data_IF_850218457874
#
_entry.id   IF_850218457874
#
_cell.length_a   1.000
_cell.length_b   1.000
_cell.length_c   1.000
_cell.angle_alpha   90.00
_cell.angle_beta   90.00
_cell.angle_gamma   90.00
#
_symmetry.space_group_name_H-M   'P 1'
#
loop_
_entity.id
_entity.type
_entity.pdbx_description
1 polymer ?
#
# COMPACT_ATOMS: atom_id res chain seq x y z
N UNK A 1 18.80 4.68 8.37
CA UNK A 1 18.39 4.83 7.18
C UNK A 1 17.22 6.01 6.90
N UNK A 2 17.01 6.96 6.11
CA UNK A 2 15.85 8.07 6.27
C UNK A 2 14.79 7.29 5.41
N UNK A 3 13.71 6.64 5.57
CA UNK A 3 12.65 6.28 5.01
C UNK A 3 12.21 7.11 3.91
N UNK A 4 11.93 6.00 2.38
CA UNK A 4 11.71 6.70 1.19
C UNK A 4 10.94 7.86 1.33
N UNK A 5 10.63 8.59 0.56
CA UNK A 5 9.30 9.71 0.15
C UNK A 5 8.07 9.18 -0.09
N UNK A 6 7.93 7.65 -0.79
CA UNK A 6 6.85 7.01 -1.49
C UNK A 6 6.72 5.92 -0.44
N UNK A 7 7.00 5.95 0.96
CA UNK A 7 6.76 5.07 2.09
C UNK A 7 5.79 5.59 2.88
N UNK A 8 5.20 4.79 3.78
CA UNK A 8 3.80 5.02 4.00
C UNK A 8 4.20 4.41 5.95
N UNK A 9 2.98 5.46 6.81
CA UNK A 9 3.47 5.05 8.15
C UNK A 9 5.34 5.62 9.01
N UNK A 10 5.25 5.88 10.11
CA UNK A 10 6.74 6.05 11.05
C UNK A 10 7.04 4.62 11.42
N UNK A 11 8.56 5.03 12.26
CA UNK A 11 8.83 4.43 12.98
C UNK A 11 8.37 4.45 14.41
N UNK A 12 8.27 5.09 14.65
CA UNK A 12 7.15 5.59 15.71
C UNK A 12 5.82 5.20 16.30
N UNK A 13 5.29 5.13 14.78
CA UNK A 13 3.85 4.29 15.21
C UNK A 13 4.19 3.10 14.89
N UNK A 14 5.35 2.47 14.08
CA UNK A 14 5.48 0.96 14.28
C UNK A 14 6.10 0.66 15.80
N UNK A 15 6.50 1.38 16.37
CA UNK A 15 7.41 1.24 17.58
C UNK A 15 5.85 1.21 18.75
N UNK A 16 4.88 2.31 18.73
CA UNK A 16 3.82 1.79 20.15
C UNK A 16 3.32 0.61 19.82
N UNK A 17 2.99 -0.15 18.48
CA UNK A 17 2.36 -1.49 18.32
C UNK A 17 3.51 -2.64 18.90
N UNK A 18 4.51 -2.87 18.96
CA UNK A 18 6.12 -3.19 19.63
C UNK A 18 6.91 -3.04 20.69
N UNK A 19 6.19 -1.60 21.68
CA UNK A 19 7.31 -1.26 22.74
C UNK A 19 7.28 -2.36 23.55
N UNK A 20 6.87 -3.53 23.11
CA UNK A 20 6.96 -4.63 25.14
C UNK A 20 8.42 -5.51 24.14
N UNK A 21 8.72 -5.68 23.06
CA UNK A 21 10.04 -5.86 22.39
C UNK A 21 10.87 -5.52 22.82
N UNK A 22 10.97 -4.12 23.22
CA UNK A 22 12.67 -3.20 22.95
C UNK A 22 12.51 -3.45 23.99
N UNK A 23 12.97 -4.83 25.52
CA UNK A 23 13.60 -4.93 26.46
C UNK A 23 13.93 -3.77 27.14
N UNK A 24 13.28 -2.84 27.39
CA UNK A 24 14.02 -1.68 28.19
C UNK A 24 14.10 -0.26 27.16
N UNK A 25 14.58 -0.79 26.01
CA UNK A 25 14.85 0.65 25.67
C UNK A 25 13.58 1.37 24.89
N UNK A 26 14.00 2.49 25.09
CA UNK A 26 12.56 4.08 25.19
C UNK A 26 12.60 3.83 22.71
N UNK A 27 13.70 3.27 22.35
CA UNK A 27 13.19 3.78 21.12
C UNK A 27 14.01 2.44 20.32
N UNK A 28 13.88 2.65 19.11
CA UNK A 28 14.63 1.57 18.00
C UNK A 28 16.47 2.47 17.92
N UNK A 29 17.50 1.79 18.09
CA UNK A 29 18.37 1.91 18.08
C UNK A 29 19.72 1.44 17.20
N UNK A 30 21.00 1.29 16.91
CA UNK A 30 21.47 0.48 16.64
C UNK A 30 22.09 -0.24 17.50
N UNK A 31 21.55 -0.88 18.48
CA UNK A 31 21.85 -1.90 19.32
C UNK A 31 20.39 -3.01 19.24
N UNK A 32 19.22 -2.34 19.65
CA UNK A 32 18.23 -3.04 19.16
C UNK A 32 17.92 -4.18 18.27
N UNK A 33 17.34 -4.94 18.70
CA UNK A 33 16.96 -6.72 17.85
C UNK A 33 15.52 -6.34 17.94
N UNK A 34 14.59 -5.74 16.25
CA UNK A 34 15.02 -5.64 15.09
C UNK A 34 15.88 -3.95 15.51
N UNK A 35 16.98 -3.21 14.81
CA UNK A 35 17.87 -1.87 15.12
C UNK A 35 16.88 -1.19 14.16
N UNK A 36 17.10 0.30 14.52
CA UNK A 36 16.32 1.41 13.57
C UNK A 36 16.52 1.44 12.20
N UNK A 37 17.35 1.08 11.50
CA UNK A 37 17.92 0.64 9.98
C UNK A 37 16.92 -0.55 9.64
N UNK A 38 16.96 -1.58 10.28
CA UNK A 38 16.16 -2.90 10.12
C UNK A 38 14.86 -2.33 9.76
N UNK A 39 13.86 -1.73 10.52
CA UNK A 39 13.02 -1.31 11.20
C UNK A 39 12.24 -0.08 9.74
N UNK A 40 13.31 0.46 9.78
CA UNK A 40 13.32 1.54 8.34
C UNK A 40 12.79 0.92 6.93
N UNK A 41 13.97 -0.23 6.55
CA UNK A 41 13.86 -1.11 6.07
C UNK A 41 12.61 -2.11 5.58
N UNK A 42 12.04 -2.20 6.95
CA UNK A 42 10.38 -3.49 6.88
C UNK A 42 9.20 -2.19 6.35
N UNK A 43 9.26 -0.71 6.47
CA UNK A 43 8.43 0.29 6.26
C UNK A 43 8.68 0.16 4.70
N UNK A 44 10.14 0.72 4.37
CA UNK A 44 9.94 0.55 2.95
C UNK A 44 9.87 -0.59 2.27
N UNK A 45 9.60 -1.85 2.37
CA UNK A 45 9.37 -3.16 1.64
C UNK A 45 7.70 -3.31 1.75
N UNK A 46 7.45 -3.08 2.92
CA UNK A 46 6.16 -3.18 2.28
C UNK A 46 5.22 -1.81 1.79
N UNK A 47 5.95 -0.91 2.17
CA UNK A 47 5.31 0.45 1.52
C UNK A 47 5.42 0.29 -0.10
N UNK A 48 6.50 -0.33 -0.60
CA UNK A 48 6.86 -0.92 -2.23
C UNK A 48 5.49 -1.84 -2.49
N UNK A 49 5.23 -2.73 -1.45
CA UNK A 49 4.17 -3.78 -2.14
C UNK A 49 3.11 -2.74 -2.34
N UNK A 50 2.82 -2.02 -1.52
CA UNK A 50 1.46 -1.48 -1.34
C UNK A 50 1.34 -0.58 -2.75
N UNK A 51 2.57 0.14 -3.19
CA UNK A 51 2.82 0.73 -4.11
C UNK A 51 2.72 0.55 -5.58
N UNK A 52 2.94 -0.63 -5.77
CA UNK A 52 3.07 -1.81 -6.94
C UNK A 52 1.24 -2.08 -6.64
N UNK A 53 0.46 -2.48 -5.94
CA UNK A 53 -0.82 -2.73 -6.31
C UNK A 53 -1.84 -1.35 -6.44
N UNK A 54 -1.42 -0.49 -6.01
CA UNK A 54 -1.89 1.10 -5.88
C UNK A 54 -1.58 1.46 -7.56
N UNK A 55 -0.01 1.24 -7.79
CA UNK A 55 0.08 1.39 -9.29
C UNK A 55 -0.96 0.58 -10.23
N UNK A 56 -0.88 -0.61 -10.26
CA UNK A 56 -2.05 -1.84 -10.90
C UNK A 56 -3.48 -0.95 -11.00
N UNK A 57 -3.87 -0.01 -10.47
CA UNK A 57 -5.14 0.02 -10.30
C UNK A 57 -5.17 1.70 -10.27
N UNK A 58 -4.30 2.18 -11.15
CA UNK A 58 -4.22 4.07 -11.59
C UNK A 58 -4.05 4.81 -10.07
N UNK A 59 -3.77 4.71 -9.12
CA UNK A 59 -3.74 5.21 -8.13
C UNK A 59 -2.41 6.08 -8.19
N UNK A 60 -2.25 7.74 -8.12
CA UNK A 60 -0.99 8.02 -8.18
C UNK A 60 -0.28 7.75 -6.72
N UNK A 61 0.98 7.41 -6.92
CA UNK A 61 1.93 7.40 -6.03
C UNK A 61 3.35 8.52 -5.81
N UNK A 62 3.15 9.22 -4.93
CA UNK A 62 2.66 8.56 -3.35
C UNK A 62 1.52 9.07 -3.43
N UNK A 63 0.34 8.60 -2.42
CA UNK A 63 -1.00 8.80 -2.21
C UNK A 63 -0.93 10.20 -1.41
N UNK A 64 -1.85 11.22 -1.94
CA UNK A 64 -1.67 12.90 -1.38
C UNK A 64 -1.41 12.96 0.21
N UNK A 65 -0.59 13.70 0.82
CA UNK A 65 -0.35 13.38 2.06
C UNK A 65 -1.16 13.85 3.18
N UNK A 66 -2.61 14.38 2.84
CA UNK A 66 -3.79 14.82 3.18
C UNK A 66 -5.09 14.34 3.33
N UNK A 67 -5.04 13.31 2.68
CA UNK A 67 -5.79 12.50 2.35
C UNK A 67 -6.15 11.47 3.20
N UNK A 68 -7.45 10.95 3.42
CA UNK A 68 -7.58 10.00 4.37
C UNK A 68 -7.27 8.54 3.23
N UNK A 69 -6.99 8.42 2.50
CA UNK A 69 -6.23 7.25 1.36
C UNK A 69 -4.77 7.39 2.14
N UNK A 70 -4.39 8.04 2.29
CA UNK A 70 -3.00 8.06 2.85
C UNK A 70 -3.06 7.92 4.18
N UNK A 71 -4.04 7.64 5.19
CA UNK A 71 -4.22 7.30 6.51
C UNK A 71 -4.29 5.86 6.73
N UNK A 72 -5.14 5.87 5.42
CA UNK A 72 -5.27 3.78 5.53
C UNK A 72 -4.06 3.23 4.71
N UNK A 73 -3.81 3.92 3.83
CA UNK A 73 -1.95 2.90 3.54
C UNK A 73 -0.76 2.83 4.24
N UNK A 74 -0.90 4.15 5.33
CA UNK A 74 -0.45 3.86 6.59
C UNK A 74 -0.25 3.09 7.53
N UNK A 75 -1.91 2.96 8.25
CA UNK A 75 -2.57 2.11 8.93
C UNK A 75 -1.76 0.51 8.65
N UNK A 76 -1.92 0.22 7.31
CA UNK A 76 -1.71 -0.83 6.87
C UNK A 76 -0.10 -1.40 6.81
N UNK A 77 0.63 -0.46 6.10
CA UNK A 77 1.87 -0.53 6.14
C UNK A 77 2.71 -0.69 7.57
N UNK A 78 2.13 -0.31 8.40
CA UNK A 78 2.43 0.15 10.16
C UNK A 78 2.25 -1.26 10.65
N UNK A 79 1.13 -1.96 10.31
CA UNK A 79 0.75 -3.31 10.70
C UNK A 79 1.34 -4.29 10.58
N UNK A 80 1.76 -4.43 9.37
CA UNK A 80 2.90 -5.30 8.50
C UNK A 80 3.88 -5.39 9.03
N UNK A 81 4.87 -3.94 8.67
CA UNK A 81 5.86 -3.70 9.47
C UNK A 81 6.35 -4.61 11.08
N UNK A 82 5.11 -3.94 11.64
CA UNK A 82 5.57 -4.76 13.46
C UNK A 82 5.13 -5.87 13.52
N UNK A 83 4.17 -6.54 12.34
CA UNK A 83 4.18 -8.15 12.18
C UNK A 83 5.90 -8.42 12.14
N UNK A 84 6.48 -7.92 11.18
CA UNK A 84 7.55 -8.16 10.94
C UNK A 84 8.57 -8.26 11.99
N UNK A 85 8.58 -6.94 12.73
CA UNK A 85 9.38 -6.67 14.13
C UNK A 85 8.79 -7.73 14.79
N UNK A 86 7.99 -8.20 14.99
CA UNK A 86 7.76 -9.54 16.07
C UNK A 86 8.02 -10.97 15.05
N UNK A 87 8.18 -10.89 14.23
CA UNK A 87 8.97 -12.47 13.69
C UNK A 87 10.33 -12.25 13.58
N UNK A 88 10.90 -10.69 14.17
CA UNK A 88 12.73 -11.10 14.17
C UNK A 88 13.05 -11.23 15.27
N UNK A 89 12.15 -10.57 16.54
CA UNK A 89 12.63 -10.93 17.87
C UNK A 89 12.41 -12.56 18.58
N UNK A 90 12.80 -13.33 17.84
CA UNK A 90 12.92 -14.93 18.17
C UNK A 90 13.97 -14.99 19.06
N UNK A 91 13.73 -14.32 20.12
CA UNK A 91 14.35 -14.57 21.55
C UNK A 91 14.68 -15.83 21.90
N UNK A 92 15.54 -16.47 22.59
CA UNK A 92 15.18 -17.61 23.59
C UNK A 92 14.75 -17.13 24.85
N UNK A 93 13.47 -17.80 25.00
CA UNK A 93 12.36 -17.47 25.79
C UNK A 93 11.04 -17.44 25.40
N UNK A 94 11.19 -17.31 24.01
CA UNK A 94 10.07 -17.42 23.31
C UNK A 94 8.79 -19.14 23.68
N UNK A 95 8.25 -19.63 24.24
CA UNK A 95 7.36 -20.64 24.08
C UNK A 95 5.86 -20.40 23.71
N UNK A 96 5.05 -21.53 23.32
CA UNK A 96 3.56 -21.15 22.66
C UNK A 96 2.69 -20.55 23.68
N UNK A 97 3.06 -20.34 25.32
CA UNK A 97 2.63 -19.68 26.22
C UNK A 97 2.78 -18.09 25.58
N UNK A 98 3.38 -17.55 25.25
CA UNK A 98 3.45 -15.87 25.19
C UNK A 98 2.93 -15.29 23.65
N UNK A 99 1.65 -16.06 23.40
CA UNK A 99 0.78 -14.86 22.79
C UNK A 99 1.14 -14.27 21.53
N UNK A 100 1.34 -14.71 20.52
CA UNK A 100 2.29 -14.37 19.34
C UNK A 100 1.04 -13.41 19.02
N UNK A 101 0.94 -12.09 18.37
CA UNK A 101 -0.17 -10.94 18.40
C UNK A 101 0.16 -10.86 16.28
N UNK A 102 0.64 -11.55 16.18
CA UNK A 102 1.36 -12.10 14.72
C UNK A 102 -0.30 -11.73 13.50
N UNK A 103 -1.05 -12.90 14.23
CA UNK A 103 -2.81 -12.84 13.60
C UNK A 103 -2.99 -11.58 13.72
N UNK A 104 -3.35 -11.20 14.61
CA UNK A 104 -4.08 -10.13 15.01
C UNK A 104 -3.37 -8.56 14.45
N UNK A 105 -2.42 -8.51 13.54
CA UNK A 105 -1.74 -7.50 13.16
C UNK A 105 -2.40 -7.87 11.56
N UNK A 106 -2.28 -9.19 10.94
CA UNK A 106 -2.70 -9.51 9.90
C UNK A 106 -3.90 -9.37 9.58
N UNK A 107 -4.82 -8.50 8.49
CA UNK A 107 -5.76 -8.40 8.26
C UNK A 107 -6.63 -8.76 7.11
N UNK A 108 -5.43 -7.80 6.24
CA UNK A 108 -5.65 -7.58 4.70
C UNK A 108 -4.50 -7.68 4.01
N UNK A 109 -4.33 -8.10 2.83
CA UNK A 109 -3.62 -8.04 1.77
C UNK A 109 -3.21 -6.65 1.14
N UNK A 110 -2.53 -6.37 0.68
CA UNK A 110 -2.04 -4.83 -0.65
C UNK A 110 -2.93 -4.85 -1.58
N UNK A 111 -3.16 -5.85 -1.88
CA UNK A 111 -4.19 -5.73 -2.74
C UNK A 111 -5.49 -5.22 -2.20
N UNK A 112 -6.38 -5.77 -1.10
CA UNK A 112 -7.68 -5.57 -0.88
C UNK A 112 -7.42 -4.16 -0.36
N UNK A 113 -6.36 -3.90 0.21
CA UNK A 113 -5.92 -1.97 0.67
C UNK A 113 -6.01 -1.23 -0.43
N UNK A 114 -5.17 -1.50 -1.73
CA UNK A 114 -5.10 -0.61 -3.00
C UNK A 114 -6.64 -0.38 -3.38
N UNK A 115 -7.58 -1.78 -3.59
CA UNK A 115 -8.88 -2.04 -3.87
C UNK A 115 -9.49 -0.80 -3.23
N UNK A 116 -10.00 -0.58 -2.16
CA UNK A 116 -10.22 -0.18 -0.93
C UNK A 116 -10.04 1.45 -1.34
N UNK A 117 -8.88 1.89 -1.39
CA UNK A 117 -8.30 3.21 -1.79
C UNK A 117 -8.67 3.28 -3.28
N UNK A 118 -8.52 2.72 -3.99
CA UNK A 118 -8.81 3.32 -5.55
C UNK A 118 -10.56 3.35 -5.59
N UNK A 119 -10.98 2.42 -5.02
CA UNK A 119 -12.38 2.52 -4.82
C UNK A 119 -13.19 4.00 -4.13
N UNK A 120 -12.28 4.23 -3.03
CA UNK A 120 -12.65 5.51 -2.29
C UNK A 120 -12.13 6.98 -3.37
N UNK A 121 -11.32 6.76 -3.88
CA UNK A 121 -10.78 8.04 -4.55
C UNK A 121 -11.56 8.15 -5.86
N UNK A 122 -11.90 7.27 -6.68
CA UNK A 122 -12.69 6.91 -7.00
C UNK A 122 -14.51 7.33 -7.47
N UNK A 123 -14.95 7.17 -6.15
CA UNK A 123 -15.88 8.20 -5.52
C UNK A 123 -15.89 9.24 -5.60
N UNK A 124 -14.48 9.63 -4.92
CA UNK A 124 -14.27 11.07 -4.70
C UNK A 124 -14.02 11.54 -6.28
N UNK A 125 -14.24 11.51 -7.20
CA UNK A 125 -14.00 11.42 -8.41
C UNK A 125 -12.70 12.26 -8.63
N UNK A 126 -11.52 11.71 -7.66
CA UNK A 126 -10.32 12.04 -7.95
C UNK A 126 -9.06 11.01 -8.61
N UNK A 127 -9.64 10.23 -8.90
CA UNK A 127 -9.71 8.64 -10.41
C UNK A 127 -10.45 9.18 -11.04
N UNK A 128 -9.91 9.29 -12.74
CA UNK A 128 -10.78 8.87 -13.93
C UNK A 128 -11.64 7.90 -13.59
N UNK A 129 -12.72 7.38 -13.92
CA UNK A 129 -13.17 6.67 -14.33
C UNK A 129 -12.81 5.97 -16.03
N UNK A 130 -12.12 5.05 -15.43
CA UNK A 130 -11.21 4.19 -16.35
C UNK A 130 -12.60 3.57 -17.15
N UNK A 131 -13.48 4.14 -17.98
CA UNK A 131 -14.61 3.82 -18.84
C UNK A 131 -14.16 2.92 -20.16
N UNK A 132 -14.13 1.62 -20.12
CA UNK A 132 -13.26 1.48 -22.15
C UNK A 132 -14.62 2.46 -22.79
N UNK A 133 -15.78 2.67 -22.48
CA UNK A 133 -15.91 3.48 -23.66
C UNK A 133 -15.36 5.27 -23.88
N UNK A 134 -14.34 5.64 -23.22
CA UNK A 134 -13.86 6.96 -23.12
C UNK A 134 -12.84 6.83 -24.09
N UNK A 135 -12.31 5.90 -24.91
CA UNK A 135 -11.37 5.12 -25.87
C UNK A 135 -12.03 4.72 -27.22
N UNK A 136 -13.60 5.37 -27.14
CA UNK A 136 -14.47 5.31 -28.72
C UNK A 136 -14.90 6.79 -29.20
N UNK A 137 -13.49 7.17 -28.98
CA UNK A 137 -13.68 8.68 -29.33
C UNK A 137 -14.59 8.52 -31.30
N UNK A 138 -15.71 8.37 -31.29
CA UNK A 138 -15.91 8.04 -32.71
C UNK A 138 -15.06 9.54 -33.50
N UNK A 139 -13.69 9.06 -34.07
CA UNK A 139 -13.26 10.07 -35.18
C UNK A 139 -14.08 9.89 -36.09
N UNK A 140 -14.96 10.77 -36.09
CA UNK A 140 -16.03 10.90 -37.61
C UNK A 140 -15.12 11.34 -39.05
N UNK A 141 -14.42 10.18 -39.19
CA UNK A 141 -14.11 10.61 -40.76
C UNK A 141 -14.55 9.38 -41.34
N UNK A 142 -15.26 10.13 -42.27
CA UNK A 142 -15.98 9.37 -43.35
C UNK A 142 -16.71 8.38 -43.35
N UNK A 143 -17.96 8.63 -42.84
CA UNK A 143 -19.16 7.36 -43.35
C UNK A 143 -18.68 7.43 -45.46
N UNK A 144 -18.08 6.66 -46.03
CA UNK A 144 -18.44 6.37 -47.29
C UNK A 144 -19.79 5.81 -47.49
N UNK A 145 -21.18 6.59 -47.47
CA UNK A 145 -22.02 5.93 -48.45
C UNK A 145 -22.19 5.37 -49.64
N UNK A 146 -22.00 4.07 -49.51
CA UNK A 146 -22.12 3.37 -50.58
C UNK A 146 -23.40 3.04 -51.13
N UNK A 147 -23.91 4.14 -51.66
CA UNK A 147 -25.30 4.06 -52.95
C UNK A 147 -25.42 2.68 -53.14
N UNK A 148 -26.16 1.67 -53.42
CA UNK A 148 -26.74 0.59 -54.08
C UNK A 148 -26.66 1.18 -55.50
N UNK A 149 -25.42 0.66 -56.10
CA UNK A 149 -25.91 1.57 -57.91
C UNK A 149 -24.62 1.41 -58.48
N UNK A 150 -23.21 0.99 -58.03
CA UNK A 150 -21.77 1.34 -58.71
C UNK A 150 -21.15 0.10 -59.51
N UNK A 151 -21.88 -1.25 -59.08
CA UNK A 151 -21.67 -2.19 -60.35
C UNK A 151 -22.42 -2.18 -61.21
N UNK A 152 -22.37 -2.03 -62.44
CA UNK A 152 -23.02 -2.36 -63.43
C UNK A 152 -22.67 -1.24 -65.14
N UNK A 153 -21.70 -1.58 -65.09
CA UNK A 153 -21.25 -1.26 -67.28
C UNK A 153 -19.24 -1.50 -67.18
#
# INVERSE_FOLDING_TARGET
MTLRADSYGSVEAVRALTRHLLDGAATFSATTRPTLAEVEGMIDRWSAVLNVDLINREVTVPVAADSPARLVCDQWVIRQAAAEVELTQRGTGWNADEGSRIQALRMDTGEAVASSVAAALRKAGLLAHGNARDGLSFTGTSVAVFTRGQFDA
#
